data_IF_891956830125
#
_entry.id   IF_891956830125
#
_cell.length_a   1.000
_cell.length_b   1.000
_cell.length_c   1.000
_cell.angle_alpha   90.00
_cell.angle_beta   90.00
_cell.angle_gamma   90.00
#
_symmetry.space_group_name_H-M   'P 1'
#
loop_
_entity.id
_entity.type
_entity.pdbx_description
1 polymer ?
#
# COMPACT_ATOMS: atom_id res chain seq x y z
N UNK A 1 17.90 -8.05 14.19
CA UNK A 1 17.40 -7.80 12.88
C UNK A 1 16.78 -9.09 12.22
N UNK A 2 15.85 -8.98 11.71
CA UNK A 2 15.29 -10.46 10.68
C UNK A 2 15.86 -9.80 8.89
N UNK A 3 16.56 -10.25 8.62
CA UNK A 3 17.40 -10.13 7.44
C UNK A 3 16.10 -10.81 5.97
N UNK A 4 16.52 -10.68 4.98
CA UNK A 4 16.17 -11.29 3.75
C UNK A 4 16.09 -12.19 3.69
N UNK A 5 15.77 -13.53 4.74
CA UNK A 5 15.61 -14.96 4.08
C UNK A 5 16.05 -14.98 2.95
N UNK A 6 16.89 -16.16 2.80
CA UNK A 6 17.78 -16.41 1.26
C UNK A 6 16.26 -17.60 0.77
N UNK A 7 15.70 -18.15 1.51
CA UNK A 7 14.40 -19.38 1.06
C UNK A 7 13.34 -18.23 0.86
N UNK A 8 13.30 -17.16 1.50
CA UNK A 8 12.15 -16.33 1.22
C UNK A 8 12.03 -15.76 -0.32
N UNK A 9 13.60 -15.00 -0.51
CA UNK A 9 13.69 -14.91 -1.85
C UNK A 9 14.02 -15.82 -3.07
N UNK A 10 14.40 -16.81 -2.78
CA UNK A 10 13.96 -18.33 -3.60
C UNK A 10 12.97 -18.91 -4.29
N UNK A 11 11.85 -18.54 -2.72
CA UNK A 11 10.44 -18.40 -3.49
C UNK A 11 9.98 -17.53 -3.63
N UNK A 12 9.86 -16.20 -3.75
CA UNK A 12 9.81 -14.93 -4.20
C UNK A 12 10.15 -15.05 -5.64
N UNK A 13 11.11 -15.35 -5.86
CA UNK A 13 12.05 -15.20 -7.37
C UNK A 13 11.38 -16.45 -8.19
N UNK A 14 10.88 -17.70 -7.35
CA UNK A 14 10.05 -18.71 -8.24
C UNK A 14 8.90 -18.17 -8.63
N UNK A 15 8.24 -17.42 -7.99
CA UNK A 15 6.80 -16.80 -7.98
C UNK A 15 6.98 -16.02 -9.09
N UNK A 16 7.67 -15.29 -8.97
CA UNK A 16 7.64 -13.91 -10.19
C UNK A 16 8.42 -14.34 -11.38
N UNK A 17 8.65 -15.46 -11.87
CA UNK A 17 8.69 -16.12 -13.27
C UNK A 17 7.95 -15.67 -14.56
N UNK A 18 8.50 -15.54 -15.48
CA UNK A 18 9.81 -15.60 -16.03
C UNK A 18 10.38 -14.43 -15.63
N UNK A 19 10.03 -13.38 -14.85
CA UNK A 19 10.96 -12.43 -15.05
C UNK A 19 11.68 -12.47 -13.79
N UNK A 20 13.19 -11.94 -14.24
CA UNK A 20 14.09 -11.80 -12.87
C UNK A 20 14.11 -11.36 -11.87
N UNK A 21 14.11 -12.12 -10.91
CA UNK A 21 14.10 -10.99 -9.57
C UNK A 21 13.85 -9.68 -9.51
N UNK A 22 15.52 -9.35 -9.54
CA UNK A 22 16.27 -8.05 -9.46
C UNK A 22 15.27 -7.27 -10.64
N UNK A 23 15.28 -7.61 -11.83
CA UNK A 23 14.42 -6.72 -12.74
C UNK A 23 13.03 -6.40 -12.45
N UNK A 24 12.24 -7.88 -11.90
CA UNK A 24 11.28 -7.59 -11.11
C UNK A 24 11.05 -6.15 -10.20
N UNK A 25 11.36 -6.39 -8.96
CA UNK A 25 11.89 -5.10 -8.23
C UNK A 25 12.36 -3.91 -8.56
N UNK A 26 13.33 -3.99 -9.84
CA UNK A 26 13.64 -2.43 -10.19
C UNK A 26 12.31 -1.99 -10.59
N UNK A 27 11.65 -2.62 -11.34
CA UNK A 27 10.65 -2.01 -12.32
C UNK A 27 9.43 -1.62 -11.55
N UNK A 28 9.36 -2.58 -10.06
CA UNK A 28 8.22 -2.17 -9.45
C UNK A 28 8.30 -0.73 -8.50
N UNK A 29 9.72 -0.46 -7.70
CA UNK A 29 10.27 0.35 -7.24
C UNK A 29 10.55 1.46 -8.73
N UNK A 30 10.98 1.23 -9.42
CA UNK A 30 10.69 2.70 -10.78
C UNK A 30 9.20 3.15 -10.57
N UNK A 31 8.11 1.95 -11.15
CA UNK A 31 6.89 2.29 -11.05
C UNK A 31 6.07 3.26 -10.23
N UNK A 32 6.59 2.50 -8.77
CA UNK A 32 6.02 3.68 -7.52
C UNK A 32 6.67 5.04 -7.16
N UNK A 33 7.99 5.01 -7.76
CA UNK A 33 8.62 6.41 -8.14
C UNK A 33 8.05 7.17 -8.73
N UNK A 34 8.17 6.38 -10.18
CA UNK A 34 7.12 7.53 -11.12
C UNK A 34 5.84 8.02 -11.16
N UNK A 35 4.72 7.36 -10.10
CA UNK A 35 3.63 7.64 -9.94
C UNK A 35 3.82 8.87 -8.66
N UNK A 36 4.81 8.94 -8.12
CA UNK A 36 5.65 9.53 -7.07
C UNK A 36 5.32 11.00 -7.41
N UNK A 37 6.42 11.16 -8.56
CA UNK A 37 6.99 12.10 -9.21
C UNK A 37 6.24 12.71 -10.28
N UNK A 38 4.84 12.51 -11.14
CA UNK A 38 3.94 12.96 -11.64
C UNK A 38 2.55 13.29 -10.43
N UNK A 39 2.74 12.77 -8.99
CA UNK A 39 1.37 13.24 -8.23
C UNK A 39 2.58 14.13 -7.88
N UNK A 40 3.58 14.69 -8.12
CA UNK A 40 4.35 15.84 -7.07
C UNK A 40 4.28 16.60 -8.02
N UNK A 41 3.90 16.15 -9.41
CA UNK A 41 4.15 17.84 -10.76
C UNK A 41 2.59 18.15 -10.65
N UNK A 42 1.84 17.49 -10.28
CA UNK A 42 0.23 17.52 -10.29
C UNK A 42 0.24 18.56 -9.45
N UNK A 43 0.34 18.47 -8.14
CA UNK A 43 0.22 19.16 -6.93
C UNK A 43 1.11 20.45 -7.24
N UNK A 44 1.84 20.82 -8.10
CA UNK A 44 2.20 21.98 -8.48
C UNK A 44 1.40 23.36 -8.79
N UNK A 45 0.32 22.55 -9.94
CA UNK A 45 -0.38 23.19 -10.93
C UNK A 45 -1.78 23.28 -9.82
N UNK A 46 -2.11 22.66 -8.87
CA UNK A 46 -3.43 22.63 -8.05
C UNK A 46 -3.04 23.71 -6.90
N UNK A 47 -1.91 23.58 -6.75
CA UNK A 47 -1.46 24.71 -5.49
C UNK A 47 -2.14 26.21 -5.74
N UNK A 48 -1.88 26.51 -7.28
CA UNK A 48 -3.02 27.77 -7.50
C UNK A 48 -3.58 27.68 -7.78
N UNK A 49 -5.04 26.61 -7.56
CA UNK A 49 -5.96 26.41 -7.22
C UNK A 49 -6.93 26.42 -5.91
N UNK A 50 -8.00 27.19 -5.30
CA UNK A 50 -7.92 27.24 -3.99
C UNK A 50 -9.64 26.21 -3.98
N UNK A 51 -9.58 25.07 -4.81
CA UNK A 51 -10.18 23.94 -4.22
C UNK A 51 -9.12 23.06 -4.36
N UNK A 52 -8.04 23.11 -4.82
CA UNK A 52 -6.72 22.03 -5.00
C UNK A 52 -6.01 21.73 -3.68
N UNK A 53 -5.86 21.99 -2.74
CA UNK A 53 -5.16 21.77 -1.96
C UNK A 53 -5.36 20.39 -1.33
N UNK A 54 -4.48 19.03 -1.41
CA UNK A 54 -4.46 18.19 -0.93
C UNK A 54 -3.94 18.11 0.60
N UNK A 55 -4.57 18.36 1.35
CA UNK A 55 -4.11 18.49 3.11
C UNK A 55 -3.51 16.89 3.51
N UNK A 56 -3.35 16.01 2.12
CA UNK A 56 -2.77 14.16 2.67
C UNK A 56 -1.66 14.45 1.67
N UNK A 57 -0.49 14.19 2.13
CA UNK A 57 0.65 14.09 1.04
C UNK A 57 0.80 12.71 1.38
N UNK A 58 0.62 11.78 1.96
CA UNK A 58 0.84 10.10 1.88
C UNK A 58 0.09 9.67 0.88
N UNK A 59 -1.20 9.86 0.83
CA UNK A 59 -2.33 9.09 -0.17
C UNK A 59 -2.35 8.95 -1.15
N UNK A 60 -2.29 7.63 -2.25
CA UNK A 60 -2.47 7.94 -3.21
C UNK A 60 -4.25 8.05 -3.53
N UNK A 61 -4.71 9.32 -2.95
CA UNK A 61 -6.20 9.28 -2.95
C UNK A 61 -6.75 9.34 -4.44
N UNK A 62 -7.81 9.33 -4.52
CA UNK A 62 -8.77 9.04 -5.95
C UNK A 62 -8.26 9.39 -6.78
N UNK A 63 -7.67 10.30 -7.10
CA UNK A 63 -7.08 11.11 -8.75
C UNK A 63 -5.24 10.71 -8.62
N UNK A 64 -5.09 10.82 -7.57
CA UNK A 64 -3.81 10.02 -7.23
C UNK A 64 -3.78 8.83 -8.07
N UNK A 65 -4.48 7.57 -7.68
CA UNK A 65 -4.81 5.85 -7.94
C UNK A 65 -4.65 5.96 -9.18
N UNK A 66 -5.25 7.29 -9.69
CA UNK A 66 -5.34 7.01 -11.45
C UNK A 66 -4.50 6.93 -12.14
N UNK A 67 -3.33 7.43 -11.64
CA UNK A 67 -2.20 7.70 -12.00
C UNK A 67 -1.08 6.47 -12.08
N UNK A 68 -1.15 5.57 -10.79
CA UNK A 68 -0.74 4.55 -10.75
C UNK A 68 -1.50 3.32 -11.90
N UNK A 69 -2.92 3.49 -11.76
CA UNK A 69 -3.34 2.85 -12.97
C UNK A 69 -2.93 2.58 -14.22
N UNK A 70 -2.76 4.11 -14.69
CA UNK A 70 -2.86 4.48 -16.03
C UNK A 70 -1.26 4.26 -16.91
N UNK A 71 -0.40 4.07 -15.58
CA UNK A 71 0.94 3.73 -15.49
C UNK A 71 1.04 2.27 -15.53
N UNK A 72 0.53 1.68 -14.70
CA UNK A 72 0.58 -0.06 -14.56
C UNK A 72 0.71 -0.82 -15.71
N UNK A 73 -0.40 -0.38 -16.71
CA UNK A 73 0.05 -1.24 -17.90
C UNK A 73 1.49 -1.05 -18.71
N UNK A 74 1.91 -0.27 -18.53
CA UNK A 74 3.50 -0.13 -19.29
C UNK A 74 4.50 -1.08 -18.61
N UNK A 75 4.03 -1.59 -17.40
CA UNK A 75 4.84 -2.27 -16.96
C UNK A 75 4.83 -3.93 -17.29
N UNK A 76 3.52 -4.18 -18.42
CA UNK A 76 3.93 -5.73 -19.07
C UNK A 76 4.96 -5.40 -20.19
N UNK A 77 5.41 -4.31 -20.97
CA UNK A 77 6.62 -4.36 -21.63
C UNK A 77 7.91 -4.51 -21.03
N UNK A 78 8.04 -4.55 -19.65
CA UNK A 78 9.18 -4.64 -19.00
C UNK A 78 9.13 -6.32 -18.19
N UNK A 79 8.20 -6.47 -17.21
CA UNK A 79 7.64 -7.77 -17.04
C UNK A 79 6.92 -8.74 -18.51
N UNK A 80 7.85 -9.51 -18.33
CA UNK A 80 6.85 -10.31 -19.33
C UNK A 80 6.45 -11.55 -18.81
N UNK A 81 4.84 -11.62 -19.26
CA UNK A 81 3.88 -12.76 -18.96
C UNK A 81 3.60 -11.66 -17.43
N UNK A 82 3.47 -10.63 -17.68
CA UNK A 82 2.41 -10.28 -16.45
C UNK A 82 1.17 -9.51 -17.34
N UNK A 83 0.18 -9.37 -16.58
CA UNK A 83 -0.97 -9.07 -16.93
C UNK A 83 -1.39 -7.87 -15.74
N UNK A 84 -1.77 -6.93 -16.44
CA UNK A 84 -2.23 -5.52 -15.39
C UNK A 84 -4.06 -5.92 -15.31
N UNK A 85 -4.52 -5.75 -14.20
CA UNK A 85 -6.28 -6.29 -13.89
C UNK A 85 -6.34 -4.66 -12.97
N UNK A 86 -7.58 -4.06 -13.41
CA UNK A 86 -7.89 -2.59 -12.58
C UNK A 86 -9.12 -2.51 -12.39
N UNK A 87 -9.60 -4.57 -11.78
CA UNK A 87 -11.19 -4.73 -11.61
C UNK A 87 -11.21 -3.56 -10.21
N UNK A 88 -12.29 -3.94 -9.21
CA UNK A 88 -12.47 -3.36 -8.32
C UNK A 88 -12.00 -2.27 -7.95
N UNK A 89 -11.70 -1.03 -8.54
CA UNK A 89 -10.84 0.33 -8.26
C UNK A 89 -9.63 -0.30 -7.81
N UNK A 90 -9.27 -1.27 -7.99
CA UNK A 90 -7.47 -1.42 -7.81
C UNK A 90 -6.84 -2.31 -8.59
N UNK A 91 -5.41 -1.96 -8.61
CA UNK A 91 -4.20 -2.38 -9.36
C UNK A 91 -4.24 -3.93 -8.65
N UNK A 92 -4.30 -4.83 -9.14
CA UNK A 92 -3.63 -6.15 -9.33
C UNK A 92 -2.48 -6.49 -10.68
N UNK A 93 -1.56 -6.44 -9.88
CA UNK A 93 -0.44 -7.38 -11.20
C UNK A 93 -0.86 -8.54 -11.10
N UNK A 94 -0.77 -9.30 -12.02
CA UNK A 94 -1.03 -10.79 -12.36
C UNK A 94 0.29 -11.33 -13.31
N UNK A 95 1.25 -12.48 -12.43
CA UNK A 95 2.35 -12.96 -13.04
C UNK A 95 1.30 -14.43 -13.53
N UNK A 96 2.28 -15.77 -14.19
CA UNK A 96 1.72 -16.79 -13.65
C UNK A 96 1.23 -17.38 -12.45
N UNK A 97 2.28 -17.49 -11.31
CA UNK A 97 2.13 -17.82 -10.43
C UNK A 97 1.84 -16.98 -9.07
N UNK A 98 1.45 -15.80 -9.52
CA UNK A 98 1.50 -14.67 -8.47
C UNK A 98 0.87 -13.82 -8.74
N UNK A 99 0.23 -13.18 -7.81
CA UNK A 99 -0.71 -12.06 -8.39
C UNK A 99 -0.43 -11.08 -6.94
N UNK A 100 0.02 -10.03 -7.47
CA UNK A 100 0.91 -8.87 -6.57
C UNK A 100 -0.36 -7.49 -6.58
N UNK A 101 -0.53 -7.19 -5.39
CA UNK A 101 -1.45 -6.58 -4.90
C UNK A 101 -1.34 -5.27 -4.29
N UNK A 102 -1.38 -4.39 -4.67
CA UNK A 102 -0.55 -2.77 -4.10
C UNK A 102 -1.51 -2.13 -3.25
N UNK A 103 -0.84 -2.24 -1.85
CA UNK A 103 -1.54 -1.60 -0.85
C UNK A 103 -0.49 -0.22 -0.24
N UNK A 104 -1.29 0.75 -0.27
CA UNK A 104 -0.91 1.55 0.83
C UNK A 104 -0.83 1.45 2.78
N UNK A 105 0.01 1.34 2.74
CA UNK A 105 -0.04 1.55 4.49
C UNK A 105 0.63 2.87 4.79
N UNK A 106 -0.30 3.92 5.97
CA UNK A 106 0.07 5.22 6.01
C UNK A 106 0.95 5.40 7.03
N UNK A 107 1.15 4.46 7.72
CA UNK A 107 2.29 4.02 8.69
C UNK A 107 3.82 2.88 8.00
N UNK A 108 3.48 2.99 7.06
CA UNK A 108 4.60 1.96 6.76
C UNK A 108 3.84 0.30 7.20
N UNK A 109 4.64 -0.78 6.90
CA UNK A 109 3.80 -2.16 7.02
C UNK A 109 3.15 -2.44 8.40
N UNK A 110 4.04 -1.31 9.32
CA UNK A 110 3.60 -2.15 11.18
C UNK A 110 2.08 -1.63 11.06
N UNK A 111 1.37 -0.12 9.64
CA UNK A 111 0.02 0.49 10.05
C UNK A 111 -1.02 -0.47 10.52
N UNK A 112 -1.73 0.13 11.14
CA UNK A 112 -3.49 -0.50 11.75
C UNK A 112 -4.34 -0.49 10.30
N UNK A 113 -5.22 -1.56 10.27
CA UNK A 113 -6.33 -1.89 8.93
C UNK A 113 -7.44 -1.20 9.49
N UNK A 114 -7.39 -0.46 10.73
CA UNK A 114 -8.79 0.52 11.24
C UNK A 114 -9.59 0.82 10.09
N UNK A 115 -9.11 1.49 8.70
CA UNK A 115 -9.85 1.86 7.54
C UNK A 115 -9.84 1.06 6.24
N UNK A 116 -9.24 0.00 7.01
CA UNK A 116 -9.15 -0.64 5.03
C UNK A 116 -10.42 -1.36 4.68
N UNK A 117 -10.48 -1.29 3.65
CA UNK A 117 -11.50 -1.26 2.34
C UNK A 117 -12.19 -2.81 2.71
N UNK A 118 -13.92 -3.20 2.33
CA UNK A 118 -13.76 -3.87 2.37
C UNK A 118 -13.40 -5.54 1.06
N UNK A 119 -12.87 -4.79 0.07
CA UNK A 119 -11.55 -5.68 -0.67
C UNK A 119 -10.60 -5.95 -0.41
N UNK A 120 -10.17 -5.29 0.97
CA UNK A 120 -8.61 -5.56 1.41
C UNK A 120 -8.93 -6.57 2.58
N UNK A 121 -10.16 -6.07 2.87
CA UNK A 121 -10.53 -7.12 4.37
C UNK A 121 -10.62 -8.49 3.45
N UNK A 122 -11.04 -8.70 2.57
CA UNK A 122 -11.91 -9.80 1.55
C UNK A 122 -10.38 -10.26 1.73
N UNK A 123 -9.48 -9.78 1.27
CA UNK A 123 -8.26 -10.33 0.77
C UNK A 123 -7.37 -10.96 1.81
N UNK A 124 -6.93 -10.26 2.90
CA UNK A 124 -6.48 -10.37 4.05
C UNK A 124 -7.34 -11.64 5.01
N UNK A 125 -8.63 -12.09 4.74
CA UNK A 125 -9.46 -12.90 5.32
C UNK A 125 -9.53 -14.25 4.36
N UNK A 126 -8.14 -15.35 5.29
CA UNK A 126 -7.91 -16.37 4.56
C UNK A 126 -8.21 -17.45 4.73
N UNK A 127 -10.08 -17.31 5.74
CA UNK A 127 -10.63 -18.30 6.47
C UNK A 127 -12.21 -18.06 5.42
N UNK A 128 -12.20 -17.93 4.45
CA UNK A 128 -13.48 -17.96 3.94
C UNK A 128 -14.32 -19.11 3.82
N UNK A 129 -15.76 -18.99 4.09
CA UNK A 129 -16.63 -19.89 3.84
C UNK A 129 -16.41 -20.79 2.51
N UNK A 130 -15.62 -22.40 3.14
CA UNK A 130 -15.26 -23.45 2.18
C UNK A 130 -16.52 -23.88 1.22
N UNK A 131 -18.01 -23.02 1.33
CA UNK A 131 -19.00 -23.51 0.10
C UNK A 131 -19.07 -22.32 -1.17
N UNK A 132 -18.39 -21.35 -0.84
CA UNK A 132 -18.32 -20.26 -1.89
C UNK A 132 -17.17 -19.48 -2.05
N UNK A 133 -17.22 -19.48 -3.76
CA UNK A 133 -16.20 -18.50 -4.45
C UNK A 133 -15.90 -17.49 -3.57
N UNK A 134 -14.72 -16.92 -3.12
CA UNK A 134 -14.49 -15.76 -2.56
C UNK A 134 -14.37 -14.38 -3.76
N UNK A 135 -14.37 -13.74 -3.57
CA UNK A 135 -14.04 -12.64 -4.49
C UNK A 135 -12.32 -12.36 -4.68
N UNK A 136 -11.66 -13.08 -3.87
CA UNK A 136 -10.07 -13.28 -4.12
C UNK A 136 -9.97 -14.15 -4.98
N UNK A 137 -10.55 -15.61 -5.00
CA UNK A 137 -10.63 -16.59 -5.95
C UNK A 137 -10.82 -16.13 -7.10
N UNK A 138 -11.85 -15.83 -7.53
CA UNK A 138 -12.23 -14.74 -8.64
C UNK A 138 -11.00 -13.66 -9.10
N UNK A 139 -10.64 -13.26 -8.46
CA UNK A 139 -10.07 -12.33 -9.04
C UNK A 139 -8.34 -12.90 -9.39
N UNK A 140 -7.75 -13.87 -8.68
CA UNK A 140 -6.34 -14.17 -8.55
C UNK A 140 -6.58 -15.63 -8.90
N UNK A 141 -7.59 -16.18 -9.36
CA UNK A 141 -7.56 -17.53 -10.13
C UNK A 141 -7.01 -18.77 -9.01
N UNK A 142 -5.81 -19.36 -9.39
CA UNK A 142 -4.93 -19.90 -8.64
C UNK A 142 -4.08 -19.61 -8.15
N UNK A 143 -3.65 -18.55 -8.61
CA UNK A 143 -2.25 -17.62 -8.76
C UNK A 143 -2.07 -17.24 -6.55
N UNK A 144 -0.71 -17.44 -6.16
CA UNK A 144 -0.68 -16.67 -5.05
C UNK A 144 -0.25 -15.51 -4.62
N UNK A 145 -1.37 -14.59 -3.51
CA UNK A 145 -1.61 -13.34 -3.50
C UNK A 145 -0.14 -13.12 -2.65
N UNK A 146 0.58 -11.89 -3.24
CA UNK A 146 1.34 -11.26 -2.78
C UNK A 146 0.82 -9.50 -2.23
N UNK A 147 1.82 -9.26 -1.73
CA UNK A 147 0.76 -7.89 -0.73
C UNK A 147 2.53 -7.18 -1.44
N UNK A 148 2.08 -5.96 -2.25
CA UNK A 148 3.36 -4.45 -2.49
C UNK A 148 2.70 -3.58 -1.28
N UNK A 149 3.47 -3.47 -0.73
CA UNK A 149 3.59 -1.77 0.50
C UNK A 149 4.32 -1.20 0.58
N UNK A 150 4.05 -0.27 0.08
CA UNK A 150 5.17 1.16 0.12
C UNK A 150 4.98 2.13 0.64
N UNK A 151 5.61 3.08 1.20
CA UNK A 151 5.92 3.92 1.93
C UNK A 151 6.96 5.31 0.79
N UNK A 152 5.94 6.57 0.73
CA UNK A 152 6.43 7.71 0.39
C UNK A 152 5.34 8.87 0.32
N UNK A 153 6.15 10.12 0.04
CA UNK A 153 5.07 11.50 -0.46
C UNK A 153 5.93 11.82 -1.31
N UNK A 154 4.80 12.78 -1.82
CA UNK A 154 5.13 13.69 -3.20
C UNK A 154 6.46 14.29 -2.67
N UNK A 155 6.52 15.12 -1.83
CA UNK A 155 7.96 15.69 -1.41
C UNK A 155 8.85 14.71 -1.21
N UNK A 156 9.10 13.41 -0.93
CA UNK A 156 9.98 12.43 -0.32
C UNK A 156 10.22 11.46 -1.24
N UNK A 157 9.11 11.42 -2.74
CA UNK A 157 9.32 10.01 -3.50
C UNK A 157 8.92 9.03 -2.50
N UNK A 158 9.38 7.61 -3.19
CA UNK A 158 9.53 6.41 -2.81
C UNK A 158 10.37 6.28 -1.79
N UNK A 159 10.06 5.81 -0.34
CA UNK A 159 11.16 5.45 0.87
C UNK A 159 11.13 4.40 1.26
N UNK A 160 9.95 3.30 0.66
CA UNK A 160 10.02 2.32 1.26
C UNK A 160 9.29 1.09 0.37
N UNK A 161 9.67 0.09 0.03
CA UNK A 161 9.10 -0.93 -0.82
C UNK A 161 8.73 -2.39 -0.29
N UNK A 162 7.76 -3.11 0.07
CA UNK A 162 8.32 -4.74 0.99
C UNK A 162 7.14 -5.37 0.08
N UNK A 163 7.56 -6.52 -0.02
CA UNK A 163 6.74 -7.73 -0.68
C UNK A 163 6.47 -8.82 0.41
N UNK A 164 5.28 -8.96 0.75
CA UNK A 164 4.62 -9.96 1.87
C UNK A 164 3.92 -10.86 1.46
N UNK A 165 3.38 -11.62 2.45
CA UNK A 165 1.80 -12.26 2.88
C UNK A 165 1.24 -11.99 3.99
N UNK A 166 -0.13 -11.51 4.20
CA UNK A 166 -0.58 -10.95 5.32
C UNK A 166 -2.10 -11.68 5.79
N UNK A 167 -1.94 -12.15 6.71
CA UNK A 167 -3.71 -12.63 7.51
C UNK A 167 -4.28 -11.82 8.44
N UNK A 168 -5.26 -11.29 8.42
CA UNK A 168 -5.84 -10.39 9.55
C UNK A 168 -6.34 -11.17 10.53
N UNK A 169 -5.74 -10.87 11.86
CA UNK A 169 -5.61 -11.24 12.72
C UNK A 169 -6.71 -9.90 13.95
N UNK A 170 -7.69 -10.50 14.81
CA UNK A 170 -8.15 -9.12 15.70
C UNK A 170 -7.75 -7.71 15.39
N UNK A 171 -8.11 -7.35 14.08
CA UNK A 171 -7.31 -6.35 13.42
C UNK A 171 -6.48 -5.82 12.88
N UNK A 172 -5.59 -6.39 13.46
CA UNK A 172 -4.20 -6.03 12.86
C UNK A 172 -3.91 -7.20 11.94
N UNK A 173 -2.70 -7.12 11.43
CA UNK A 173 -1.97 -8.06 10.18
C UNK A 173 -0.78 -8.65 10.42
N UNK A 174 -0.86 -9.95 10.42
CA UNK A 174 0.39 -10.91 10.62
C UNK A 174 0.83 -10.79 9.04
N UNK A 175 1.96 -10.25 9.13
CA UNK A 175 2.94 -10.43 8.11
C UNK A 175 3.95 -11.11 8.17
N UNK A 176 3.84 -12.26 6.99
CA UNK A 176 5.46 -12.80 6.26
C UNK A 176 5.45 -11.97 5.26
N UNK A 177 6.90 -11.29 6.10
CA UNK A 177 8.03 -10.56 4.98
C UNK A 177 8.37 -11.28 4.13
N UNK A 178 8.85 -11.05 2.87
CA UNK A 178 9.67 -12.04 1.57
C UNK A 178 11.04 -11.36 1.42
N UNK A 179 10.24 -10.40 1.19
CA UNK A 179 11.57 -9.43 0.78
C UNK A 179 11.55 -7.40 1.19
N UNK A 180 12.34 -6.84 0.70
CA UNK A 180 12.35 -5.08 0.57
C UNK A 180 12.98 -4.79 -0.81
N UNK A 181 12.19 -4.55 -1.60
CA UNK A 181 12.52 -4.42 -2.85
C UNK A 181 13.13 -3.08 -3.24
N UNK A 182 13.48 -2.31 -2.73
CA UNK A 182 14.60 -1.25 -2.61
C UNK A 182 16.21 -2.07 -2.52
N UNK A 183 15.83 -2.78 -2.07
CA UNK A 183 17.70 -3.51 -1.61
C UNK A 183 17.51 -4.04 -3.04
N UNK A 184 17.03 -5.22 -3.17
CA UNK A 184 16.90 -6.20 -4.18
C UNK A 184 16.80 -5.52 -5.44
N UNK A 185 16.55 -4.67 -5.66
CA UNK A 185 16.33 -3.12 -6.87
C UNK A 185 18.33 -2.51 -6.97
N UNK A 186 18.56 -2.12 -5.65
CA UNK A 186 19.55 -1.67 -5.62
C UNK A 186 21.04 -2.04 -5.75
N UNK A 187 21.03 -3.22 -5.29
CA UNK A 187 22.07 -4.20 -4.89
C UNK A 187 22.26 -5.11 -5.69
N UNK A 188 21.49 -5.70 -6.65
CA UNK A 188 21.45 -7.21 -6.78
C UNK A 188 21.62 -8.21 -6.43
N UNK A 189 22.28 -7.77 -5.20
CA UNK A 189 23.00 -8.85 -4.13
C UNK A 189 22.12 -9.21 -2.86
N UNK A 190 21.30 -9.96 -1.58
CA UNK A 190 20.60 -9.75 -0.68
C UNK A 190 21.96 -9.41 -0.06
N UNK A 191 21.23 -8.36 0.79
CA UNK A 191 21.91 -7.38 1.48
C UNK A 191 21.19 -7.14 2.71
N UNK A 192 21.81 -7.00 3.79
CA UNK A 192 20.67 -6.86 4.82
C UNK A 192 19.89 -5.97 5.51
N UNK A 193 19.01 -5.74 5.44
CA UNK A 193 17.90 -4.23 5.83
C UNK A 193 16.77 -5.31 6.95
N UNK A 194 16.44 -4.36 7.96
CA UNK A 194 15.46 -4.90 8.94
C UNK A 194 14.20 -4.57 7.90
N UNK A 195 13.57 -6.03 7.96
CA UNK A 195 12.13 -6.82 7.59
C UNK A 195 11.64 -5.92 9.02
N UNK A 196 10.38 -5.21 9.03
CA UNK A 196 9.54 -4.92 10.34
C UNK A 196 9.13 -5.72 10.83
N UNK A 197 9.94 -6.03 12.43
CA UNK A 197 9.27 -6.61 13.54
C UNK A 197 8.17 -7.16 13.39
N UNK A 198 7.29 -8.05 13.49
CA UNK A 198 6.17 -9.10 13.79
C UNK A 198 5.75 -7.52 14.89
N UNK A 199 4.78 -6.65 14.87
CA UNK A 199 4.07 -5.76 16.03
C UNK A 199 3.77 -6.98 17.07
N UNK A 200 4.59 -6.83 17.93
CA UNK A 200 4.33 -7.07 19.09
C UNK A 200 2.78 -6.93 19.09
N UNK A 201 1.82 -7.61 20.73
CA UNK A 201 0.55 -7.82 20.46
C UNK A 201 0.71 -5.99 20.80
N UNK A 202 -0.34 -5.44 20.40
CA UNK A 202 -0.43 -3.93 20.63
C UNK A 202 -0.55 -3.42 21.99
N UNK A 203 0.17 -2.46 22.90
CA UNK A 203 -0.03 -2.06 23.97
C UNK A 203 -1.39 -1.57 23.99
N UNK A 204 -2.40 -1.84 24.44
CA UNK A 204 -3.74 -1.23 24.52
C UNK A 204 -4.29 0.22 24.70
N UNK A 205 -3.15 -0.02 25.20
CA UNK A 205 -3.18 2.22 25.37
C UNK A 205 -2.85 3.03 24.05
N UNK A 206 -2.52 2.75 23.13
CA UNK A 206 -2.09 3.33 21.87
C UNK A 206 -2.77 4.50 21.45
N UNK A 207 -3.70 3.78 21.43
CA UNK A 207 -5.31 4.56 21.22
C UNK A 207 -5.83 5.48 21.93
N UNK A 208 -5.39 5.84 23.54
CA UNK A 208 -5.46 6.68 24.37
C UNK A 208 -5.11 8.36 24.04
N UNK A 209 -5.16 8.66 22.67
CA UNK A 209 -4.88 9.87 22.50
C UNK A 209 -6.10 10.70 22.83
N UNK A 210 -6.40 11.72 24.45
CA UNK A 210 -6.47 12.64 24.95
C UNK A 210 -7.60 13.00 24.23
N UNK A 211 -9.31 13.05 24.57
CA UNK A 211 -9.87 13.57 23.14
C UNK A 211 -9.59 14.89 22.55
N UNK A 212 -10.03 15.35 21.65
CA UNK A 212 -9.59 16.46 21.13
C UNK A 212 -10.53 17.62 21.98
N UNK A 213 -9.45 18.23 22.52
CA UNK A 213 -10.48 19.74 23.99
C UNK A 213 -10.83 20.40 22.32
N UNK A 214 -11.98 20.33 21.53
CA UNK A 214 -12.72 21.28 20.81
C UNK A 214 -12.64 22.55 21.45
N UNK A 215 -11.63 24.31 20.95
CA UNK A 215 -11.79 25.06 21.39
C UNK A 215 -14.07 25.27 21.38
N UNK A 216 -14.13 25.54 22.45
CA UNK A 216 -15.67 25.78 22.78
C UNK A 216 -15.41 27.57 22.56
N UNK A 217 -15.95 27.69 21.36
CA UNK A 217 -16.02 29.25 20.93
C UNK A 217 -17.16 29.85 21.90
N UNK A 218 -16.71 31.11 22.65
CA UNK A 218 -17.93 31.53 23.48
C UNK A 218 -19.07 32.13 22.27
N UNK A 219 -20.57 31.80 22.88
CA UNK A 219 -21.42 32.21 21.69
C UNK A 219 -21.31 33.59 22.08
N UNK A 220 -21.30 34.23 21.23
CA UNK A 220 -21.16 35.57 21.03
C UNK A 220 -22.65 36.40 21.89
N UNK A 221 -22.69 36.48 22.95
CA UNK A 221 -24.54 37.17 23.50
C UNK A 221 -24.64 37.90 21.89
N UNK A 222 -26.13 37.49 21.87
CA UNK A 222 -27.10 37.99 20.80
C UNK A 222 -27.50 39.36 21.37
N UNK A 223 -27.52 40.68 20.90
CA UNK A 223 -27.87 41.96 21.54
C UNK A 223 -29.22 41.63 21.95
N UNK A 224 -30.35 41.77 23.31
CA UNK A 224 -31.22 41.95 23.69
C UNK A 224 -31.86 43.12 22.88
N UNK A 225 -33.45 42.70 22.63
CA UNK A 225 -33.70 43.66 21.57
C UNK A 225 -33.67 44.82 21.85
N UNK A 226 -34.26 45.92 21.15
CA UNK A 226 -34.24 46.80 21.37
C UNK A 226 -36.24 46.83 21.86
N UNK A 227 -36.19 47.98 22.79
CA UNK A 227 -37.77 48.12 23.44
C UNK A 227 -37.82 49.59 23.07
N UNK A 228 -38.18 50.49 22.45
CA UNK A 228 -39.21 51.70 22.55
C UNK A 228 -37.68 52.84 22.62
#
# INVERSE_FOLDING_TARGET
>A
MAENDPAHLDLLGRLVRPAPLADFAATLCRWLQDAHDAAAELQLHRRSNHRGGWSNNTSFGTDRYQYLLATAASLANDLPGLEVDSAFQSVLLKLPDAGVYQMQVASGPDGSLAQASDLRRDLLTTSGDPGLLSRRDIWLGQRQLLFLIWSGTEDAGLTGAWIGQGELYDNHIDWDWKANLVEVADSGQVGPVPAPRRAGQLDPTIFDVPEPVLPIRPRSHRPAGSTD
#
